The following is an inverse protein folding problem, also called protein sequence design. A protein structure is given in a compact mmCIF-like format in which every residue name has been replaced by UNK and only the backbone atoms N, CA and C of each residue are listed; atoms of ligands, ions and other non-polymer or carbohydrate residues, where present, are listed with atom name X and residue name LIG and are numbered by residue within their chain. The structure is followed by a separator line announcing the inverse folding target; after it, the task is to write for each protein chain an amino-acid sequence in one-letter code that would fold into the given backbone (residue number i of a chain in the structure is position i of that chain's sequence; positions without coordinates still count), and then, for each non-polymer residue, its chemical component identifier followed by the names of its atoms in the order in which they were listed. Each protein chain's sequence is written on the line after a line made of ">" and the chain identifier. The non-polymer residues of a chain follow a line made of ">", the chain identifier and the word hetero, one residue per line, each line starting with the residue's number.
data_IF_144118353845
#
_entry.id   IF_144118353845
#
_cell.length_a   1.000
_cell.length_b   1.000
_cell.length_c   1.000
_cell.angle_alpha   90.00
_cell.angle_beta   90.00
_cell.angle_gamma   90.00
#
_symmetry.space_group_name_H-M   'P 1'
#
loop_
_entity.id
_entity.type
_entity.pdbx_description
1 polymer ?
#
# COMPACT_ATOMS: atom_id res chain seq x y z
N UNK A 1 -12.75 -31.69 14.80
CA UNK A 1 -13.41 -30.71 14.48
C UNK A 1 -13.18 -29.67 14.33
N UNK A 2 -12.12 -28.82 13.05
CA UNK A 2 -11.93 -27.13 12.95
C UNK A 2 -12.56 -26.70 11.85
N UNK A 3 -13.67 -26.41 11.35
CA UNK A 3 -14.47 -26.01 10.43
C UNK A 3 -14.69 -24.28 10.69
N UNK A 4 -14.25 -23.95 11.89
CA UNK A 4 -14.47 -22.17 11.63
C UNK A 4 -13.66 -21.46 11.67
N UNK A 5 -12.45 -22.09 11.62
CA UNK A 5 -11.33 -20.81 11.43
C UNK A 5 -11.23 -20.71 9.85
N UNK A 6 -11.12 -21.67 9.16
CA UNK A 6 -10.67 -21.27 7.65
C UNK A 6 -11.71 -20.57 7.10
N UNK A 7 -13.11 -20.78 7.02
CA UNK A 7 -14.20 -20.29 6.20
C UNK A 7 -13.94 -18.68 6.40
N UNK A 8 -13.34 -18.11 8.05
CA UNK A 8 -12.94 -16.68 7.93
C UNK A 8 -12.41 -16.33 7.26
N UNK A 9 -10.86 -16.91 7.14
CA UNK A 9 -9.27 -17.02 6.29
C UNK A 9 -9.52 -16.53 5.09
N UNK A 10 -10.64 -17.50 4.39
CA UNK A 10 -11.29 -16.79 2.85
C UNK A 10 -12.09 -16.13 2.33
N UNK A 11 -12.99 -15.54 3.58
CA UNK A 11 -14.12 -14.75 3.26
C UNK A 11 -12.86 -13.18 3.56
N UNK A 12 -12.31 -12.76 4.55
CA UNK A 12 -11.34 -12.17 4.60
C UNK A 12 -10.48 -12.07 3.18
N UNK A 13 -9.91 -12.84 2.84
CA UNK A 13 -8.85 -12.80 1.31
C UNK A 13 -9.88 -12.64 0.48
N UNK A 14 -11.57 -12.85 0.02
CA UNK A 14 -12.05 -12.76 -1.02
C UNK A 14 -12.83 -11.36 -0.79
N UNK A 15 -13.16 -10.86 0.64
CA UNK A 15 -13.36 -9.38 0.68
C UNK A 15 -12.01 -8.00 0.38
N UNK A 16 -10.71 -8.59 0.60
CA UNK A 16 -10.13 -7.82 0.59
C UNK A 16 -9.72 -8.04 -0.64
N UNK A 17 -9.77 -8.90 -1.57
CA UNK A 17 -9.51 -8.86 -3.11
C UNK A 17 -10.74 -8.27 -4.13
N UNK A 18 -11.92 -8.32 -3.07
CA UNK A 18 -13.18 -7.57 -4.03
C UNK A 18 -12.72 -6.15 -3.80
N UNK A 19 -12.31 -5.53 -2.68
CA UNK A 19 -12.29 -4.39 -2.48
C UNK A 19 -11.05 -3.81 -3.71
N UNK A 20 -10.02 -4.35 -3.19
CA UNK A 20 -8.65 -4.25 -4.33
C UNK A 20 -8.83 -4.11 -5.73
N UNK A 21 -10.16 -4.73 -5.61
CA UNK A 21 -10.57 -4.84 -7.84
C UNK A 21 -11.30 -3.58 -7.80
N UNK A 22 -12.28 -2.82 -6.70
CA UNK A 22 -13.05 -1.31 -6.65
C UNK A 22 -12.71 -0.61 -7.33
N UNK A 23 -12.96 0.84 -7.40
CA UNK A 23 -12.98 1.68 -7.97
C UNK A 23 -12.29 2.76 -6.68
N UNK A 24 -11.31 3.45 -7.72
CA UNK A 24 -10.65 4.10 -6.82
C UNK A 24 -10.11 5.68 -7.19
N UNK A 25 -10.33 6.74 -6.11
CA UNK A 25 -10.26 8.25 -6.44
C UNK A 25 -8.32 8.65 -6.78
N UNK A 26 -8.11 8.90 -7.59
CA UNK A 26 -6.45 9.52 -7.61
C UNK A 26 -6.33 10.82 -6.80
N UNK A 27 -5.52 10.46 -5.80
CA UNK A 27 -4.78 12.03 -5.49
C UNK A 27 -3.79 12.76 -6.25
N UNK A 28 -4.57 13.31 -7.06
CA UNK A 28 -3.86 14.14 -8.24
C UNK A 28 -2.91 14.98 -8.12
N UNK A 29 -3.51 15.64 -7.45
CA UNK A 29 -2.76 17.39 -7.02
C UNK A 29 -1.99 16.50 -5.41
N UNK A 30 -0.92 17.35 -5.04
CA UNK A 30 -0.44 17.34 -3.49
C UNK A 30 -1.25 17.47 -2.36
N UNK A 31 -2.54 18.70 -2.86
CA UNK A 31 -3.34 18.95 -1.53
C UNK A 31 -3.80 18.17 -1.22
N UNK A 32 -4.09 17.28 -2.30
CA UNK A 32 -5.46 15.91 -2.03
C UNK A 32 -5.10 14.77 -1.12
N UNK A 33 -3.53 15.02 -1.32
CA UNK A 33 -2.45 13.98 -0.50
C UNK A 33 -2.35 14.12 0.83
N UNK A 34 -1.95 15.38 0.23
CA UNK A 34 -2.20 15.82 2.29
C UNK A 34 -3.39 15.96 3.22
N UNK A 35 -4.41 16.07 2.20
CA UNK A 35 -6.18 16.39 3.34
C UNK A 35 -6.28 14.38 3.27
N UNK A 36 -5.90 13.15 2.48
CA UNK A 36 -6.18 12.72 2.38
C UNK A 36 -5.24 11.93 3.67
N UNK A 37 -3.74 12.27 3.96
CA UNK A 37 -3.21 11.82 5.16
C UNK A 37 -3.53 12.52 6.39
N UNK A 38 -4.18 13.29 6.83
CA UNK A 38 -4.86 14.22 7.35
C UNK A 38 -6.04 13.50 7.79
N UNK A 39 -6.87 13.15 6.97
CA UNK A 39 -8.40 12.28 7.66
C UNK A 39 -7.77 10.68 7.67
N UNK A 40 -6.94 10.03 7.00
CA UNK A 40 -6.31 8.74 7.66
C UNK A 40 -5.98 8.98 9.38
N UNK A 41 -5.19 10.34 9.38
CA UNK A 41 -4.28 10.38 10.71
C UNK A 41 -5.29 10.40 12.04
N UNK A 42 -6.72 10.75 11.43
CA UNK A 42 -8.01 11.47 12.46
C UNK A 42 -8.52 10.31 12.95
N UNK A 43 -8.45 9.31 11.91
CA UNK A 43 -9.52 7.87 11.79
C UNK A 43 -8.96 7.12 12.81
N UNK A 44 -9.97 6.93 13.48
CA UNK A 44 -10.40 5.92 14.48
C UNK A 44 -10.20 4.31 14.00
N UNK A 45 -9.46 3.61 12.94
CA UNK A 45 -9.92 2.97 12.27
C UNK A 45 -8.56 2.05 12.65
N UNK A 46 -8.76 0.66 12.46
CA UNK A 46 -7.28 -0.24 12.43
C UNK A 46 -6.99 -0.54 11.28
N UNK A 47 -5.65 -0.08 10.92
CA UNK A 47 -5.20 -0.42 9.95
C UNK A 47 -4.28 -1.24 9.71
N UNK A 48 -3.92 -1.94 8.44
CA UNK A 48 -2.97 -2.98 8.26
C UNK A 48 -2.33 -2.47 7.46
N UNK A 49 -0.59 -1.93 7.31
CA UNK A 49 0.20 -1.03 6.90
C UNK A 49 1.28 -2.44 5.66
N UNK A 50 0.43 -2.77 4.62
CA UNK A 50 1.25 -3.74 3.81
C UNK A 50 2.58 -3.19 2.61
N UNK A 51 3.67 -3.37 2.96
CA UNK A 51 4.44 -3.50 1.30
C UNK A 51 4.21 -4.68 0.98
N UNK A 52 3.72 -4.60 -0.79
CA UNK A 52 3.45 -5.68 -1.04
C UNK A 52 4.81 -6.68 -1.79
N UNK A 53 5.62 -6.48 -1.62
CA UNK A 53 7.27 -7.25 -1.56
C UNK A 53 7.68 -7.98 -0.49
N UNK A 54 6.45 -8.43 0.75
CA UNK A 54 6.93 -8.40 1.69
C UNK A 54 5.59 -9.33 1.89
N UNK A 55 5.90 -10.56 3.08
CA UNK A 55 4.33 -11.07 3.20
C UNK A 55 3.05 -10.06 4.01
N UNK A 56 1.91 -10.10 3.39
CA UNK A 56 0.56 -9.44 4.06
C UNK A 56 1.46 -9.54 5.71
N UNK A 57 0.80 -8.34 6.07
CA UNK A 57 0.74 -8.66 7.66
C UNK A 57 -0.34 -9.19 8.45
N UNK A 58 -0.62 -9.81 9.23
CA UNK A 58 -1.44 -10.10 10.31
C UNK A 58 -2.10 -9.60 11.26
N UNK A 59 -1.24 -8.50 11.48
CA UNK A 59 -1.88 -7.25 12.88
C UNK A 59 -2.18 -6.16 12.58
N UNK A 60 -3.16 -5.21 12.76
CA UNK A 60 -2.88 -4.25 12.97
C UNK A 60 -1.64 -3.16 13.64
N UNK A 61 -1.00 -1.95 12.80
CA UNK A 61 -0.37 -1.10 13.00
C UNK A 61 -1.60 -0.20 14.53
N UNK A 62 -0.74 -0.10 15.24
CA UNK A 62 -0.66 0.61 16.39
C UNK A 62 -1.06 2.74 15.65
N UNK A 63 -1.05 3.80 16.36
CA UNK A 63 -1.83 4.80 15.80
C UNK A 63 -0.54 5.53 15.45
N UNK A 64 0.55 5.31 16.71
CA UNK A 64 1.93 6.20 16.10
C UNK A 64 2.63 5.55 14.98
N UNK A 65 2.25 4.14 14.78
CA UNK A 65 2.99 3.39 13.78
C UNK A 65 2.30 3.79 12.36
N UNK A 66 1.19 3.78 12.14
CA UNK A 66 0.61 4.35 11.21
C UNK A 66 0.68 6.15 10.60
N UNK A 67 0.93 6.70 11.79
CA UNK A 67 1.52 8.05 11.93
C UNK A 67 2.69 8.25 11.37
N UNK A 68 3.64 7.47 11.97
CA UNK A 68 4.88 7.32 11.23
C UNK A 68 5.31 6.86 9.78
N UNK A 69 4.36 5.80 9.46
CA UNK A 69 4.19 5.21 8.35
C UNK A 69 4.09 5.77 7.00
N UNK A 70 3.10 6.94 7.34
CA UNK A 70 2.68 7.71 6.37
C UNK A 70 3.43 8.86 5.84
N UNK A 71 4.14 9.40 7.18
CA UNK A 71 4.94 10.42 6.56
C UNK A 71 5.79 10.20 6.28
N UNK A 72 6.49 8.82 6.78
CA UNK A 72 7.76 7.83 5.65
C UNK A 72 7.40 7.86 4.37
N UNK A 73 6.09 6.86 4.59
CA UNK A 73 5.57 7.40 2.54
C UNK A 73 5.64 8.38 1.92
N UNK A 74 5.39 9.77 2.21
CA UNK A 74 4.83 10.87 1.82
C UNK A 74 6.64 11.39 1.64
N UNK A 75 7.56 11.45 2.45
CA UNK A 75 9.11 11.86 2.33
C UNK A 75 9.10 11.31 0.93
N UNK A 76 9.22 9.93 1.02
CA UNK A 76 9.70 8.74 -0.02
C UNK A 76 9.37 9.22 -0.92
N UNK A 77 7.91 9.56 -1.65
CA UNK A 77 6.94 9.85 -2.41
C UNK A 77 7.54 11.25 -3.36
N UNK A 78 7.57 12.20 -2.12
CA UNK A 78 7.81 13.92 -2.56
C UNK A 78 9.26 13.85 -2.87
N UNK A 79 10.51 13.10 -2.52
CA UNK A 79 11.75 12.71 -2.75
C UNK A 79 11.77 12.42 -4.11
N UNK A 80 11.20 10.76 -4.63
CA UNK A 80 11.67 10.71 -5.64
C UNK A 80 10.96 11.03 -6.90
N UNK A 81 9.56 11.83 -6.54
CA UNK A 81 8.53 11.80 -7.49
C UNK A 81 8.79 13.05 -8.11
N UNK A 82 9.53 13.75 -8.90
CA UNK A 82 9.85 15.28 -9.07
C UNK A 82 9.15 16.24 -9.85
N UNK A 83 7.65 15.51 -10.14
CA UNK A 83 6.06 16.08 -10.75
C UNK A 83 6.19 17.23 -9.74
N UNK A 84 4.87 17.77 -10.44
CA UNK A 84 4.54 18.97 -9.87
C UNK A 84 2.77 18.58 -9.24
N UNK A 85 2.73 17.34 -9.84
CA UNK A 85 1.44 16.78 -8.82
C UNK A 85 1.97 15.49 -8.34
N UNK A 86 1.13 14.28 -7.81
CA UNK A 86 1.34 13.18 -6.93
C UNK A 86 0.75 12.18 -7.54
N UNK A 87 -0.66 11.88 -8.22
CA UNK A 87 -0.74 10.99 -9.40
C UNK A 87 -0.70 9.32 -9.27
N UNK A 88 -0.14 9.09 -7.81
CA UNK A 88 0.43 7.59 -7.57
C UNK A 88 -0.44 7.08 -6.68
N UNK A 89 -1.07 7.76 -5.80
CA UNK A 89 -1.55 7.88 -4.75
C UNK A 89 -3.29 7.70 -4.77
N UNK A 90 -3.76 6.45 -4.52
CA UNK A 90 -5.38 5.57 -4.71
C UNK A 90 -6.16 5.61 -3.67
N UNK A 91 -7.24 6.13 -3.27
CA UNK A 91 -8.03 5.93 -2.29
C UNK A 91 -9.42 5.17 -2.83
N UNK A 92 -10.27 4.41 -1.92
CA UNK A 92 -11.59 4.40 -2.37
C UNK A 92 -12.70 5.28 -2.02
N UNK A 93 -12.61 5.72 -1.08
CA UNK A 93 -13.27 6.67 -0.39
C UNK A 93 -12.45 7.70 -0.20
N UNK A 94 -12.05 8.98 -0.47
CA UNK A 94 -10.99 9.93 0.26
C UNK A 94 -11.40 10.71 1.30
N UNK A 95 -12.71 10.84 1.50
CA UNK A 95 -13.15 11.26 2.54
C UNK A 95 -13.55 10.20 3.85
N UNK A 96 -13.65 9.14 3.66
CA UNK A 96 -13.03 7.90 4.50
C UNK A 96 -12.95 6.74 4.57
N UNK A 97 -11.71 6.83 3.70
CA UNK A 97 -10.83 5.89 3.27
C UNK A 97 -10.53 4.52 4.21
N UNK A 98 -11.28 3.64 3.55
CA UNK A 98 -10.95 1.74 4.05
C UNK A 98 -9.64 1.33 3.40
N UNK A 99 -9.22 1.91 2.02
CA UNK A 99 -8.03 1.07 1.47
C UNK A 99 -7.73 2.39 0.14
N UNK A 100 -6.10 2.19 0.63
CA UNK A 100 -5.34 3.11 -0.14
C UNK A 100 -4.41 2.43 -0.46
N UNK A 101 -4.56 2.41 -2.16
CA UNK A 101 -2.52 2.15 -3.08
C UNK A 101 -2.05 3.06 -3.09
N UNK A 102 -0.81 3.11 -3.01
CA UNK A 102 0.82 3.68 -3.42
C UNK A 102 1.38 3.21 -4.52
N UNK A 103 1.96 3.78 -5.29
CA UNK A 103 2.53 3.32 -6.46
C UNK A 103 3.78 4.03 -6.30
N UNK A 104 4.83 3.41 -6.61
CA UNK A 104 6.10 3.59 -6.44
C UNK A 104 6.36 4.88 -7.72
N UNK A 105 7.01 6.03 -7.29
CA UNK A 105 7.33 6.71 -8.60
C UNK A 105 8.38 6.23 -9.87
N UNK A 106 8.70 5.58 -9.10
CA UNK A 106 9.81 4.37 -10.14
C UNK A 106 8.91 3.81 -11.11
N UNK A 107 7.67 3.34 -11.30
CA UNK A 107 7.13 2.31 -11.73
C UNK A 107 6.17 3.18 -12.76
N UNK A 108 6.06 4.49 -12.67
CA UNK A 108 5.43 5.25 -14.05
C UNK A 108 6.07 5.44 -15.17
N UNK A 109 5.31 4.94 -15.84
CA UNK A 109 5.94 4.68 -17.86
C UNK A 109 5.56 3.08 -17.95
N UNK A 110 5.65 1.97 -16.50
CA UNK A 110 5.42 1.09 -17.16
C UNK A 110 4.10 0.38 -17.61
N UNK A 111 2.87 1.59 -17.57
CA UNK A 111 1.60 1.45 -18.39
C UNK A 111 1.10 2.23 -19.38
N UNK A 112 2.45 2.65 -20.39
CA UNK A 112 2.47 2.97 -21.88
C UNK A 112 2.99 1.78 -22.79
N UNK A 113 2.37 0.78 -22.25
CA UNK A 113 2.64 -0.72 -22.73
C UNK A 113 1.77 -1.07 -23.27
N UNK A 114 1.29 -1.34 -24.26
CA UNK A 114 0.26 -2.27 -24.55
C UNK A 114 0.06 -4.17 -23.77
N UNK A 115 0.79 -3.91 -23.25
CA UNK A 115 1.10 -5.36 -22.72
C UNK A 115 0.00 -5.32 -20.92
N UNK A 116 -1.12 -5.83 -21.22
CA UNK A 116 -1.78 -6.08 -20.06
C UNK A 116 -1.81 -6.33 -18.28
N UNK A 117 -0.55 -6.07 -18.16
CA UNK A 117 0.11 -5.99 -16.91
C UNK A 117 -0.29 -4.80 -15.95
N UNK A 118 -1.36 -5.01 -14.98
CA UNK A 118 -1.45 -3.94 -14.25
C UNK A 118 -0.01 -3.85 -13.50
N UNK A 119 0.43 -2.30 -12.77
CA UNK A 119 1.15 -2.34 -12.17
C UNK A 119 0.77 -2.51 -10.74
N UNK A 120 1.55 -3.68 -9.62
CA UNK A 120 1.38 -3.77 -8.34
C UNK A 120 1.49 -2.41 -7.47
N UNK A 121 0.39 -1.92 -6.80
CA UNK A 121 0.92 -0.83 -5.45
C UNK A 121 2.18 -1.56 -5.02
N UNK A 122 3.03 -0.59 -4.52
CA UNK A 122 4.40 -0.84 -4.13
C UNK A 122 3.13 -0.84 -2.35
N UNK A 123 2.85 -0.01 -1.83
CA UNK A 123 1.99 0.13 -0.34
C UNK A 123 0.80 0.32 -0.40
N UNK A 124 0.32 -0.85 0.25
CA UNK A 124 -1.48 -1.06 0.80
C UNK A 124 -1.45 -0.46 2.33
N UNK A 125 -2.61 0.88 1.97
CA UNK A 125 -2.69 0.61 3.41
C UNK A 125 -4.42 0.01 3.61
N UNK A 126 -5.13 -0.86 4.75
CA UNK A 126 -6.06 -1.56 4.16
C UNK A 126 -7.03 -1.39 5.78
N UNK A 127 -8.18 -1.31 6.28
CA UNK A 127 -8.69 -1.89 7.09
C UNK A 127 -8.86 -3.22 7.23
N UNK A 128 -9.35 -3.90 5.95
CA UNK A 128 -9.76 -5.34 5.88
C UNK A 128 -8.23 -5.54 5.84
N UNK A 129 -8.20 -6.92 6.16
CA UNK A 129 -6.62 -7.64 6.13
C UNK A 129 -6.19 -8.02 5.15
N UNK A 130 -5.00 -8.16 4.87
CA UNK A 130 -4.95 -8.43 3.38
C UNK A 130 -4.49 -9.77 3.34
N UNK A 131 -3.89 -10.00 1.76
CA UNK A 131 -3.39 -11.52 1.56
C UNK A 131 -2.03 -11.03 0.53
N UNK A 132 -1.92 -11.80 0.64
CA UNK A 132 -0.22 -11.98 -0.33
C UNK A 132 -0.96 -11.78 -1.76
N UNK A 133 -0.36 -10.57 -2.96
CA UNK A 133 -0.52 -10.93 -4.17
C UNK A 133 0.45 -11.56 -4.30
N UNK A 134 -0.03 -12.73 -5.27
CA UNK A 134 0.37 -13.49 -5.79
C UNK A 134 0.91 -12.49 -7.53
N UNK A 135 2.56 -12.48 -7.21
CA UNK A 135 2.68 -12.16 -8.18
C UNK A 135 2.87 -13.17 -9.83
N UNK A 136 2.52 -12.69 -10.65
CA UNK A 136 2.75 -13.01 -12.37
C UNK A 136 3.65 -11.76 -12.32
N UNK A 137 4.98 -11.64 -12.03
CA UNK A 137 5.90 -10.99 -12.33
C UNK A 137 6.73 -11.45 -13.42
N UNK A 138 6.76 -11.56 -14.80
CA UNK A 138 7.63 -12.26 -15.92
C UNK A 138 8.95 -11.92 -15.49
N UNK A 139 9.71 -12.98 -15.07
CA UNK A 139 11.66 -12.92 -14.78
C UNK A 139 11.98 -12.65 -15.50
N UNK A 140 11.86 -10.99 -15.34
CA UNK A 140 12.84 -10.01 -16.30
C UNK A 140 13.80 -8.78 -15.23
N UNK A 141 14.84 -8.70 -14.81
CA UNK A 141 15.66 -7.99 -14.53
C UNK A 141 15.74 -7.44 -13.42
N UNK A 142 16.25 -8.41 -12.46
CA UNK A 142 16.65 -8.00 -11.19
C UNK A 142 18.01 -7.81 -10.31
N UNK A 143 18.56 -6.24 -11.04
CA UNK A 143 19.92 -6.10 -11.17
C UNK A 143 19.84 -4.53 -10.33
N UNK A 144 19.87 -4.65 -8.96
CA UNK A 144 20.67 -3.54 -7.75
C UNK A 144 19.22 -2.93 -6.52
N UNK A 145 18.41 -4.21 -5.85
CA UNK A 145 17.97 -3.97 -4.56
C UNK A 145 18.65 -4.48 -3.01
N UNK A 146 19.60 -4.87 -3.05
CA UNK A 146 20.86 -4.80 -2.51
C UNK A 146 21.38 -3.32 -1.42
N UNK A 147 20.60 -2.18 -0.99
CA UNK A 147 21.02 -1.00 -0.02
C UNK A 147 20.53 -1.05 0.55
N UNK A 148 19.18 -1.11 1.45
CA UNK A 148 18.15 -1.36 2.27
C UNK A 148 17.92 -1.89 3.63
N UNK A 149 18.95 -3.04 3.50
CA UNK A 149 18.82 -3.84 4.91
C UNK A 149 20.05 -3.63 5.54
N UNK A 150 20.55 -2.37 5.76
CA UNK A 150 21.25 -2.32 6.85
C UNK A 150 21.31 -1.44 7.83
N UNK A 151 20.22 -0.60 7.71
CA UNK A 151 19.64 0.24 8.72
C UNK A 151 18.19 0.16 9.86
N UNK A 152 17.99 -1.36 9.74
CA UNK A 152 17.12 -1.42 10.62
C UNK A 152 16.94 -3.23 12.26
N UNK A 153 18.80 -2.63 12.13
CA UNK A 153 19.36 -3.82 13.40
C UNK A 153 19.51 -3.28 14.25
N UNK A 154 19.61 -2.18 14.98
CA UNK A 154 19.61 -1.39 16.22
C UNK A 154 18.57 -0.69 16.86
N UNK A 155 18.01 -1.61 17.93
CA UNK A 155 16.43 -1.52 18.77
C UNK A 155 16.41 -2.40 19.53
N UNK A 156 17.30 -3.53 19.96
CA UNK A 156 16.99 -4.48 20.99
C UNK A 156 18.23 -4.80 21.32
N UNK A 157 18.82 -4.34 22.50
CA UNK A 157 19.60 -4.41 23.31
C UNK A 157 18.77 -3.85 24.97
#
# INVERSE_FOLDING_TARGET
>A
MNMNQNTNIESDAQDFLQHYHGCFTNMLRWPQLEQLWQVVAQQQKSWYLYTTNKPAPVSYATHDELVAYIKQVDLQIREQHKYDYCGIVYADEPESPSLIKIYHPKNLGASCGSSGNKPIPGWILSTIKPVDLIIEQDKTDTSNWNRFTQFMKFGQQ
#
